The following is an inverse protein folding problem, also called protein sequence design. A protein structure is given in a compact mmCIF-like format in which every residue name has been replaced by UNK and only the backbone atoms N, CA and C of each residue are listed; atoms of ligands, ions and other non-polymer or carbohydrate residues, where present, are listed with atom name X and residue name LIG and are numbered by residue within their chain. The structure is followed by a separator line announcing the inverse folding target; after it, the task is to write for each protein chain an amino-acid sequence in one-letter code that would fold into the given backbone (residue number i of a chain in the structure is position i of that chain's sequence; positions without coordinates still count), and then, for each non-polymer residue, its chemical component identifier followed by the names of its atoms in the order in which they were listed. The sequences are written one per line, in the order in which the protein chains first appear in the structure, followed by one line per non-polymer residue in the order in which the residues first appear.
data_IF_340545746903
#
_entry.id   IF_340545746903
#
_cell.length_a   1.000
_cell.length_b   1.000
_cell.length_c   1.000
_cell.angle_alpha   90.00
_cell.angle_beta   90.00
_cell.angle_gamma   90.00
#
_symmetry.space_group_name_H-M   'P 1'
#
loop_
_entity.id
_entity.type
_entity.pdbx_description
1 polymer ?
#
# COMPACT_ATOMS: atom_id res chain seq x y z
N UNK A 1 -30.91 -21.55 49.15
CA UNK A 1 -30.84 -22.72 48.37
C UNK A 1 -29.00 -23.24 48.64
N UNK A 2 -29.11 -24.47 49.31
CA UNK A 2 -27.84 -24.84 49.26
C UNK A 2 -27.47 -25.47 47.87
N UNK A 3 -26.53 -24.60 47.34
CA UNK A 3 -25.96 -25.39 46.04
C UNK A 3 -25.69 -26.72 45.97
N UNK A 4 -25.84 -27.11 44.93
CA UNK A 4 -25.23 -29.16 44.47
C UNK A 4 -23.67 -28.64 44.57
N UNK A 5 -22.89 -29.67 44.77
CA UNK A 5 -21.52 -30.04 44.74
C UNK A 5 -21.51 -29.67 43.36
N UNK A 6 -19.96 -29.50 43.42
CA UNK A 6 -19.11 -28.85 41.33
C UNK A 6 -18.28 -29.19 41.39
N UNK A 7 -18.62 -30.40 39.70
CA UNK A 7 -17.21 -30.46 39.31
C UNK A 7 -16.63 -29.59 38.40
N UNK A 8 -15.35 -29.78 38.45
CA UNK A 8 -14.59 -28.41 37.48
C UNK A 8 -13.53 -29.70 36.89
N UNK A 9 -13.64 -29.26 35.64
CA UNK A 9 -13.16 -30.25 34.52
C UNK A 9 -12.28 -29.05 33.59
N UNK A 10 -10.88 -29.08 33.75
CA UNK A 10 -10.21 -29.00 32.90
C UNK A 10 -10.40 -30.15 31.53
N UNK A 11 -8.73 -29.80 30.30
CA UNK A 11 -9.11 -30.56 29.61
C UNK A 11 -7.85 -31.43 29.64
N UNK A 12 -7.14 -31.66 30.54
CA UNK A 12 -5.72 -32.45 30.40
C UNK A 12 -6.12 -34.01 30.95
N UNK A 13 -5.23 -34.88 30.39
CA UNK A 13 -5.34 -36.88 29.73
C UNK A 13 -5.82 -37.12 30.80
N UNK A 14 -6.19 -36.67 32.20
CA UNK A 14 -6.35 -37.22 33.49
C UNK A 14 -8.12 -37.87 33.35
N UNK A 15 -8.80 -36.80 32.84
CA UNK A 15 -10.53 -36.90 32.13
C UNK A 15 -10.53 -38.38 31.94
N UNK A 16 -9.57 -38.98 31.24
CA UNK A 16 -9.82 -40.67 31.05
C UNK A 16 -9.92 -41.50 31.76
N UNK A 17 -9.30 -40.93 32.73
CA UNK A 17 -9.35 -41.85 34.49
C UNK A 17 -10.58 -41.78 35.48
N UNK A 18 -11.42 -40.90 35.33
CA UNK A 18 -12.53 -40.78 35.85
C UNK A 18 -13.07 -42.06 36.31
N UNK A 19 -12.67 -41.47 37.62
CA UNK A 19 -13.54 -42.65 38.85
C UNK A 19 -14.48 -42.06 38.95
N UNK A 20 -16.06 -42.95 38.92
CA UNK A 20 -17.60 -43.06 38.99
C UNK A 20 -17.65 -43.18 40.28
N UNK A 21 -16.89 -43.74 40.91
CA UNK A 21 -17.08 -44.37 42.43
C UNK A 21 -17.21 -43.04 43.30
N UNK A 22 -16.07 -42.41 43.01
CA UNK A 22 -15.41 -40.85 43.31
C UNK A 22 -17.05 -39.39 43.78
N UNK A 23 -17.46 -40.03 42.73
CA UNK A 23 -18.63 -38.85 42.13
C UNK A 23 -19.35 -38.33 43.34
N UNK A 24 -19.76 -36.98 43.66
CA UNK A 24 -21.14 -37.01 44.36
C UNK A 24 -22.56 -37.11 43.73
N UNK A 25 -23.51 -37.86 44.32
CA UNK A 25 -24.83 -38.43 44.08
C UNK A 25 -25.44 -37.31 43.02
N UNK A 26 -25.49 -36.02 43.18
CA UNK A 26 -26.08 -35.35 41.98
C UNK A 26 -25.18 -33.95 41.87
N UNK A 27 -24.79 -33.38 40.84
CA UNK A 27 -23.66 -32.05 40.67
C UNK A 27 -24.17 -31.10 39.84
N UNK A 28 -23.42 -29.87 39.45
CA UNK A 28 -23.09 -29.03 38.62
C UNK A 28 -21.90 -29.71 38.39
N UNK A 29 -21.70 -29.40 36.84
CA UNK A 29 -20.36 -29.06 35.64
C UNK A 29 -19.92 -27.77 35.80
N UNK A 30 -18.85 -27.41 35.71
CA UNK A 30 -17.99 -26.74 34.73
C UNK A 30 -16.92 -27.25 33.80
N UNK A 31 -17.33 -26.82 32.47
CA UNK A 31 -16.13 -27.41 31.54
C UNK A 31 -15.48 -25.96 30.67
N UNK A 32 -14.17 -26.14 30.05
CA UNK A 32 -13.48 -25.21 29.59
C UNK A 32 -12.95 -25.73 27.96
N UNK A 33 -13.41 -24.33 27.20
CA UNK A 33 -12.51 -24.61 25.96
C UNK A 33 -12.91 -25.77 25.32
N UNK A 34 -12.18 -26.34 24.55
CA UNK A 34 -12.73 -27.53 23.88
C UNK A 34 -13.41 -28.79 24.34
N UNK A 35 -13.57 -28.81 25.09
CA UNK A 35 -14.23 -29.86 25.88
C UNK A 35 -15.07 -30.96 25.11
N UNK A 36 -15.89 -30.32 24.28
CA UNK A 36 -16.98 -30.94 23.52
C UNK A 36 -16.58 -31.86 22.30
N UNK A 37 -14.28 -32.31 22.29
CA UNK A 37 -13.63 -33.16 21.55
C UNK A 37 -13.64 -34.01 22.11
N UNK A 38 -14.31 -34.12 23.23
CA UNK A 38 -13.99 -35.32 24.03
C UNK A 38 -15.46 -36.54 23.18
N UNK A 39 -14.95 -37.84 23.32
CA UNK A 39 -15.20 -38.67 22.74
C UNK A 39 -16.80 -39.61 23.17
N UNK A 40 -16.42 -39.67 24.88
CA UNK A 40 -17.97 -39.59 25.64
C UNK A 40 -17.96 -38.21 26.35
N UNK A 41 -19.36 -38.06 27.35
CA UNK A 41 -20.01 -37.41 27.48
C UNK A 41 -19.35 -37.55 29.05
N UNK A 42 -18.06 -37.88 29.54
CA UNK A 42 -17.41 -38.08 30.66
C UNK A 42 -17.98 -37.54 31.86
N UNK A 43 -18.58 -36.29 31.80
CA UNK A 43 -19.29 -35.45 32.74
C UNK A 43 -20.80 -35.45 32.65
N UNK A 44 -21.29 -35.87 31.78
CA UNK A 44 -22.47 -35.92 30.99
C UNK A 44 -22.99 -34.37 29.96
N UNK A 45 -23.94 -34.03 29.64
CA UNK A 45 -24.39 -33.03 28.79
C UNK A 45 -24.59 -31.83 29.52
N UNK A 46 -25.14 -31.90 30.49
CA UNK A 46 -25.67 -30.97 31.18
C UNK A 46 -24.73 -30.23 31.98
N UNK A 47 -24.40 -28.61 31.65
CA UNK A 47 -23.24 -28.01 32.03
C UNK A 47 -23.32 -26.62 32.63
N UNK A 48 -23.21 -26.82 33.53
CA UNK A 48 -23.62 -25.07 34.37
C UNK A 48 -23.03 -23.87 34.36
N UNK A 49 -21.91 -24.35 33.92
CA UNK A 49 -20.87 -23.47 33.38
C UNK A 49 -19.93 -23.67 32.53
N UNK A 50 -19.82 -22.84 30.93
CA UNK A 50 -18.83 -22.97 30.22
C UNK A 50 -17.84 -21.95 30.25
N UNK A 51 -16.95 -22.01 29.78
CA UNK A 51 -15.84 -20.97 30.27
C UNK A 51 -15.02 -21.07 28.72
N UNK A 52 -14.35 -20.17 28.11
CA UNK A 52 -13.51 -19.74 26.58
C UNK A 52 -12.83 -18.97 27.07
N UNK A 53 -11.74 -18.88 26.04
CA UNK A 53 -10.43 -18.15 26.29
C UNK A 53 -10.81 -16.67 25.50
N UNK A 54 -10.61 -15.60 25.93
CA UNK A 54 -11.10 -14.42 24.82
C UNK A 54 -10.68 -14.63 23.71
N UNK A 55 -9.15 -14.97 23.33
CA UNK A 55 -8.83 -14.51 21.78
C UNK A 55 -9.18 -15.53 21.16
N UNK A 56 -10.10 -16.38 21.20
CA UNK A 56 -10.74 -17.52 20.65
C UNK A 56 -12.68 -17.31 20.99
N UNK A 57 -12.85 -16.58 21.14
CA UNK A 57 -14.22 -16.31 22.04
C UNK A 57 -15.34 -16.49 20.91
N UNK A 58 -15.43 -15.84 19.79
CA UNK A 58 -16.24 -15.98 18.54
C UNK A 58 -16.36 -16.68 18.25
N UNK A 59 -15.36 -17.81 18.13
CA UNK A 59 -15.35 -19.39 17.38
C UNK A 59 -15.83 -20.21 18.22
N UNK A 60 -15.82 -19.77 19.61
CA UNK A 60 -16.29 -20.66 20.56
C UNK A 60 -17.71 -20.21 20.73
N UNK A 61 -18.03 -19.27 20.57
CA UNK A 61 -19.97 -19.01 20.62
C UNK A 61 -20.37 -19.57 19.38
N UNK A 62 -19.53 -19.54 18.08
CA UNK A 62 -20.37 -20.32 16.71
C UNK A 62 -20.40 -21.74 17.25
N UNK A 63 -19.46 -21.96 17.34
CA UNK A 63 -19.26 -23.61 18.00
C UNK A 63 -20.21 -23.89 19.29
N UNK A 64 -20.36 -23.13 19.96
CA UNK A 64 -21.63 -23.36 20.71
C UNK A 64 -23.16 -23.19 20.48
N UNK A 65 -23.25 -22.52 19.46
CA UNK A 65 -24.39 -22.32 19.00
C UNK A 65 -24.99 -23.73 18.42
N UNK A 66 -23.83 -24.25 17.70
CA UNK A 66 -23.74 -25.23 16.97
C UNK A 66 -24.18 -26.35 17.74
N UNK A 67 -23.46 -26.72 19.11
CA UNK A 67 -23.33 -27.40 19.96
C UNK A 67 -24.97 -27.19 20.59
N UNK A 68 -25.42 -26.51 21.00
CA UNK A 68 -26.57 -26.24 21.92
C UNK A 68 -28.04 -26.55 20.63
N UNK A 69 -27.80 -26.10 19.45
CA UNK A 69 -28.97 -26.41 18.39
C UNK A 69 -28.99 -27.64 18.18
N UNK A 70 -28.03 -28.46 18.06
CA UNK A 70 -28.09 -29.92 17.94
C UNK A 70 -28.39 -30.88 18.77
N UNK A 71 -28.33 -30.04 20.24
CA UNK A 71 -28.55 -30.59 21.64
C UNK A 71 -27.32 -31.63 21.99
N UNK A 72 -25.86 -31.54 21.24
CA UNK A 72 -24.92 -32.42 21.87
C UNK A 72 -24.88 -31.73 23.42
N UNK A 73 -24.71 -30.71 24.08
CA UNK A 73 -24.82 -30.19 25.19
C UNK A 73 -25.46 -29.23 24.91
N UNK A 74 -25.95 -28.90 26.93
CA UNK A 74 -26.88 -27.91 27.52
C UNK A 74 -26.07 -27.25 28.71
N UNK A 75 -25.43 -26.08 27.83
CA UNK A 75 -25.03 -24.88 28.93
C UNK A 75 -25.90 -24.10 29.28
N UNK A 76 -26.01 -23.75 30.84
CA UNK A 76 -26.77 -22.52 31.28
C UNK A 76 -26.20 -21.16 31.55
N UNK A 77 -24.71 -21.05 31.31
CA UNK A 77 -24.48 -19.78 31.87
C UNK A 77 -22.62 -20.20 31.16
N UNK A 78 -22.58 -19.00 30.42
CA UNK A 78 -21.55 -18.52 29.23
C UNK A 78 -20.15 -18.06 30.04
N UNK A 79 -19.04 -17.66 30.28
CA UNK A 79 -17.84 -17.20 30.66
C UNK A 79 -16.51 -16.42 29.92
N UNK A 80 -16.53 -15.69 29.54
CA UNK A 80 -15.52 -15.43 28.63
C UNK A 80 -13.88 -15.09 29.60
N UNK A 81 -13.31 -15.94 29.89
CA UNK A 81 -12.11 -16.13 30.37
C UNK A 81 -10.80 -15.23 29.99
N UNK A 82 -10.93 -14.60 30.45
CA UNK A 82 -9.42 -13.29 30.99
C UNK A 82 -9.19 -12.65 31.84
N UNK A 83 -8.16 -12.29 32.56
CA UNK A 83 -7.31 -12.01 33.32
C UNK A 83 -6.99 -10.73 33.93
N UNK A 84 -7.18 -9.75 32.97
CA UNK A 84 -7.40 -8.22 32.41
C UNK A 84 -8.47 -7.61 32.08
N UNK A 85 -8.40 -6.32 32.70
CA UNK A 85 -9.51 -5.74 31.79
C UNK A 85 -9.53 -5.64 30.35
N UNK A 86 -8.33 -5.60 29.46
CA UNK A 86 -8.05 -5.50 28.35
C UNK A 86 -7.91 -6.59 28.03
N UNK A 87 -8.18 -6.94 26.43
CA UNK A 87 -8.05 -8.45 25.90
C UNK A 87 -7.90 -8.09 24.41
N UNK A 88 -7.35 -8.89 23.45
CA UNK A 88 -7.35 -9.52 22.14
C UNK A 88 -8.24 -10.13 22.02
N UNK A 89 -9.36 -9.52 20.99
CA UNK A 89 -10.17 -10.10 19.97
C UNK A 89 -10.11 -9.95 18.46
N UNK A 90 -9.83 -11.15 17.63
CA UNK A 90 -10.35 -11.16 16.22
C UNK A 90 -8.64 -9.64 15.89
N UNK A 91 -7.63 -10.04 16.51
CA UNK A 91 -6.64 -8.94 16.61
C UNK A 91 -6.23 -7.52 16.83
N UNK A 92 -7.70 -7.26 17.92
CA UNK A 92 -7.19 -5.61 18.37
C UNK A 92 -7.80 -5.80 19.77
N UNK A 93 -6.96 -4.93 20.51
CA UNK A 93 -6.96 -4.86 22.02
C UNK A 93 -8.15 -3.74 22.35
N UNK A 94 -9.42 -4.09 23.27
CA UNK A 94 -9.73 -3.63 23.25
C UNK A 94 -10.45 -3.77 25.16
N UNK A 95 -11.51 -3.33 25.94
CA UNK A 95 -11.98 -2.66 26.88
C UNK A 95 -12.74 -4.07 26.82
N UNK A 96 -12.61 -5.53 27.38
CA UNK A 96 -13.59 -6.72 27.64
C UNK A 96 -15.02 -6.71 27.96
N UNK A 97 -15.05 -5.90 28.58
CA UNK A 97 -16.59 -6.03 29.51
C UNK A 97 -17.71 -5.13 28.27
N UNK A 98 -16.88 -4.05 27.73
CA UNK A 98 -17.75 -3.40 26.76
C UNK A 98 -17.67 -4.79 25.53
N UNK A 99 -16.96 -5.04 24.86
CA UNK A 99 -16.69 -5.84 23.96
C UNK A 99 -17.73 -6.73 24.48
N UNK A 100 -18.00 -7.52 25.18
CA UNK A 100 -18.81 -8.81 25.28
C UNK A 100 -20.20 -7.95 25.37
N UNK A 101 -20.43 -7.31 26.39
CA UNK A 101 -21.99 -6.77 26.73
C UNK A 101 -22.42 -5.80 24.82
N UNK A 102 -21.67 -5.40 24.49
CA UNK A 102 -22.29 -5.29 23.62
C UNK A 102 -22.44 -6.28 21.88
N UNK A 103 -21.64 -7.37 21.89
CA UNK A 103 -21.82 -8.76 21.25
C UNK A 103 -22.58 -9.82 21.44
N UNK A 104 -22.56 -9.89 22.88
CA UNK A 104 -23.04 -11.24 23.07
C UNK A 104 -23.72 -11.10 24.52
N UNK A 105 -25.10 -11.11 24.73
CA UNK A 105 -26.40 -10.96 25.98
C UNK A 105 -25.62 -12.51 26.77
N UNK A 106 -25.83 -11.77 28.01
CA UNK A 106 -25.38 -12.61 29.07
C UNK A 106 -24.03 -13.28 29.51
N UNK A 107 -22.88 -12.89 28.36
CA UNK A 107 -21.92 -13.44 28.86
C UNK A 107 -20.91 -13.33 29.67
N UNK A 108 -20.52 -13.49 30.63
CA UNK A 108 -19.77 -12.99 31.67
C UNK A 108 -18.53 -13.00 31.68
N UNK A 109 -17.62 -12.27 32.14
CA UNK A 109 -16.57 -11.65 32.60
C UNK A 109 -15.98 -12.39 33.34
N UNK A 110 -14.70 -13.26 33.82
CA UNK A 110 -13.79 -14.11 34.34
C UNK A 110 -13.40 -12.91 35.71
N UNK A 111 -12.68 -11.91 34.51
CA UNK A 111 -12.06 -10.75 35.53
C UNK A 111 -13.04 -10.50 36.43
N UNK A 112 -14.14 -9.79 36.15
CA UNK A 112 -15.07 -9.21 37.27
C UNK A 112 -15.24 -9.94 37.96
N UNK A 113 -15.12 -11.53 38.28
CA UNK A 113 -15.27 -12.46 39.32
C UNK A 113 -13.52 -12.24 40.36
N UNK A 114 -12.42 -12.27 39.28
CA UNK A 114 -10.69 -12.12 40.28
C UNK A 114 -11.08 -10.81 40.62
N UNK A 115 -11.16 -9.55 39.94
CA UNK A 115 -11.15 -8.49 40.80
C UNK A 115 -11.58 -8.37 41.97
N UNK A 116 -12.86 -9.00 42.50
CA UNK A 116 -13.32 -8.29 43.94
C UNK A 116 -13.71 -10.03 44.24
N UNK A 117 -12.58 -10.77 44.39
CA UNK A 117 -11.93 -11.47 45.26
C UNK A 117 -10.46 -11.53 45.59
N UNK A 118 -10.62 -10.58 46.64
CA UNK A 118 -9.13 -9.80 47.05
C UNK A 118 -8.07 -11.03 47.26
N UNK A 119 -7.95 -11.90 47.87
CA UNK A 119 -6.79 -12.59 47.61
C UNK A 119 -6.65 -13.35 46.68
N UNK A 120 -7.07 -13.58 45.81
CA UNK A 120 -6.51 -14.26 44.60
C UNK A 120 -6.32 -12.98 43.76
N UNK A 121 -7.31 -11.81 43.95
CA UNK A 121 -6.61 -10.93 43.07
C UNK A 121 -5.29 -10.11 43.49
N UNK A 122 -4.94 -10.14 44.47
CA UNK A 122 -3.65 -9.93 45.09
C UNK A 122 -2.68 -10.71 44.73
N UNK A 123 -2.89 -12.51 44.51
CA UNK A 123 -1.88 -13.15 43.93
C UNK A 123 -1.82 -13.18 42.92
N UNK A 124 -2.91 -12.95 41.90
CA UNK A 124 -2.76 -12.98 40.43
C UNK A 124 -2.24 -11.37 40.15
N UNK A 125 -1.66 -10.52 40.50
CA UNK A 125 -1.71 -9.46 40.31
C UNK A 125 -0.22 -8.95 41.16
N UNK A 126 0.73 -10.07 41.83
CA UNK A 126 1.63 -10.16 42.20
C UNK A 126 2.12 -10.70 40.60
N UNK A 127 2.11 -12.13 40.76
CA UNK A 127 2.51 -13.08 39.74
C UNK A 127 2.35 -12.25 38.49
N UNK A 128 1.29 -11.80 37.96
CA UNK A 128 1.46 -10.73 36.65
C UNK A 128 2.20 -9.59 36.71
N UNK A 129 2.42 -9.02 37.51
CA UNK A 129 2.96 -7.97 37.24
C UNK A 129 4.90 -8.00 37.55
N UNK A 130 5.55 -9.05 38.61
CA UNK A 130 6.27 -9.05 38.39
C UNK A 130 7.38 -10.34 37.92
N UNK A 131 6.26 -11.51 36.87
CA UNK A 131 6.78 -12.58 36.29
C UNK A 131 6.17 -13.13 35.38
N UNK A 132 4.91 -11.99 35.14
CA UNK A 132 4.72 -12.24 33.71
C UNK A 132 3.61 -13.60 33.41
N UNK A 133 3.06 -13.55 34.64
CA UNK A 133 2.32 -15.54 35.02
C UNK A 133 0.56 -14.67 34.91
N UNK A 134 0.11 -16.14 34.74
CA UNK A 134 -1.34 -16.11 34.99
C UNK A 134 -2.30 -17.00 35.24
N UNK A 135 -3.48 -16.97 35.95
CA UNK A 135 -3.97 -18.19 36.27
C UNK A 135 -4.25 -19.02 35.29
N UNK A 136 -4.38 -20.39 35.27
CA UNK A 136 -4.88 -21.01 33.61
C UNK A 136 -6.62 -21.12 34.12
N UNK A 137 -7.08 -21.34 33.13
CA UNK A 137 -8.85 -21.22 32.62
C UNK A 137 -9.07 -22.72 34.11
N UNK A 138 -8.35 -23.69 34.54
CA UNK A 138 -9.34 -24.24 35.69
C UNK A 138 -9.06 -23.91 36.88
N UNK A 139 -8.32 -22.75 37.33
CA UNK A 139 -8.06 -21.72 38.32
C UNK A 139 -9.18 -20.79 38.35
N UNK A 140 -9.47 -20.38 37.00
CA UNK A 140 -10.56 -18.81 36.90
C UNK A 140 -11.92 -20.00 37.11
N UNK A 141 -12.28 -21.48 36.88
CA UNK A 141 -13.20 -22.09 36.92
C UNK A 141 -13.18 -21.76 38.49
N UNK A 142 -12.35 -22.07 38.99
CA UNK A 142 -12.47 -22.33 40.79
C UNK A 142 -12.67 -21.21 41.50
N UNK A 143 -11.86 -20.18 40.86
CA UNK A 143 -12.54 -18.80 41.96
C UNK A 143 -13.74 -18.26 41.44
N UNK A 144 -14.28 -18.23 40.42
CA UNK A 144 -15.78 -18.07 39.92
C UNK A 144 -16.85 -19.09 40.62
N UNK A 145 -16.25 -20.56 40.59
CA UNK A 145 -17.10 -21.21 41.85
C UNK A 145 -17.18 -20.78 43.44
N UNK A 146 -16.17 -20.22 43.60
CA UNK A 146 -15.96 -19.82 45.20
C UNK A 146 -16.73 -18.85 45.10
N UNK A 147 -17.21 -17.49 44.03
CA UNK A 147 -17.65 -16.24 44.43
C UNK A 147 -18.79 -16.62 43.86
N UNK A 148 -19.31 -17.36 43.62
CA UNK A 148 -20.53 -17.98 43.13
C UNK A 148 -21.11 -19.00 44.17
N UNK A 149 -20.33 -19.22 45.73
CA UNK A 149 -20.93 -19.74 46.64
C UNK A 149 -20.29 -21.09 46.85
N UNK A 150 -19.81 -21.98 45.16
CA UNK A 150 -20.07 -23.57 45.62
C UNK A 150 -19.19 -23.56 47.01
N UNK A 151 -19.39 -24.55 47.85
CA UNK A 151 -18.65 -25.21 49.15
C UNK A 151 -17.96 -26.29 48.98
N UNK A 152 -18.78 -27.41 48.02
CA UNK A 152 -18.03 -28.68 47.87
C UNK A 152 -17.69 -28.82 46.19
N UNK A 153 -16.50 -28.42 45.74
CA UNK A 153 -16.15 -28.70 44.63
C UNK A 153 -15.03 -29.98 44.07
N UNK A 154 -15.19 -30.34 43.31
CA UNK A 154 -14.44 -32.02 42.91
C UNK A 154 -13.64 -31.21 41.22
N UNK A 155 -12.44 -31.77 41.58
CA UNK A 155 -11.29 -31.05 40.35
C UNK A 155 -10.58 -32.81 39.86
N UNK A 156 -11.10 -32.42 38.10
CA UNK A 156 -10.65 -33.52 36.86
C UNK A 156 -9.66 -32.70 36.01
N UNK A 157 -8.84 -33.72 35.50
CA UNK A 157 -8.90 -32.83 33.95
C UNK A 157 -7.55 -31.65 34.24
N UNK A 158 -7.07 -31.71 35.39
CA UNK A 158 -6.15 -30.42 35.19
C UNK A 158 -4.86 -31.41 35.92
N UNK A 159 -4.26 -31.06 34.77
CA UNK A 159 -2.58 -32.39 35.29
C UNK A 159 -1.10 -31.34 35.50
N UNK A 160 -1.47 -29.86 35.40
CA UNK A 160 -0.09 -29.18 35.62
C UNK A 160 1.09 -29.30 34.45
N UNK A 161 0.73 -29.72 33.10
CA UNK A 161 1.71 -29.97 32.44
C UNK A 161 2.30 -31.21 32.41
N UNK A 162 2.56 -31.86 34.24
CA UNK A 162 3.79 -32.78 34.43
C UNK A 162 3.85 -33.40 33.13
N UNK A 163 3.31 -34.13 32.42
CA UNK A 163 3.81 -34.96 30.94
C UNK A 163 3.54 -34.60 29.84
N UNK A 164 4.09 -33.18 29.77
CA UNK A 164 3.54 -32.37 28.50
C UNK A 164 2.48 -31.63 28.03
N UNK A 165 2.46 -31.04 27.09
CA UNK A 165 1.16 -29.87 26.83
C UNK A 165 0.52 -31.22 26.03
N UNK A 166 -1.12 -31.71 26.46
CA UNK A 166 -1.83 -32.21 25.62
C UNK A 166 -3.22 -32.15 26.27
N UNK A 167 -3.90 -32.05 25.48
CA UNK A 167 -5.35 -32.54 26.02
C UNK A 167 -5.46 -33.61 25.97
N UNK A 168 -6.76 -34.34 26.11
CA UNK A 168 -6.55 -35.86 26.59
C UNK A 168 -7.73 -36.31 24.74
N UNK A 169 -8.15 -35.07 24.16
CA UNK A 169 -8.61 -35.28 22.96
C UNK A 169 -7.39 -34.99 21.19
N UNK A 170 -7.71 -35.50 20.51
CA UNK A 170 -6.49 -35.04 19.23
C UNK A 170 -6.70 -33.65 18.89
N UNK A 171 -5.74 -32.78 18.62
CA UNK A 171 -5.20 -31.67 17.93
C UNK A 171 -6.18 -31.69 16.86
N UNK A 172 -7.06 -30.69 16.60
CA UNK A 172 -7.69 -30.46 15.21
C UNK A 172 -7.70 -29.10 14.96
N UNK A 173 -5.92 -28.69 14.88
CA UNK A 173 -5.25 -27.88 13.55
C UNK A 173 -5.69 -26.55 14.58
N UNK A 174 -4.87 -25.68 13.07
CA UNK A 174 -4.59 -24.03 13.57
C UNK A 174 -5.44 -23.24 14.22
N UNK A 175 -6.44 -23.80 14.19
CA UNK A 175 -7.72 -22.75 15.52
C UNK A 175 -7.52 -22.83 16.81
N UNK A 176 -6.61 -23.58 17.27
CA UNK A 176 -6.94 -24.15 18.38
C UNK A 176 -5.35 -25.08 18.76
N UNK A 177 -4.24 -23.87 18.64
CA UNK A 177 -2.60 -24.17 18.71
C UNK A 177 -2.68 -24.46 20.30
N UNK A 178 -2.00 -25.96 19.99
CA UNK A 178 -1.02 -26.93 21.27
C UNK A 178 0.42 -26.20 21.74
N UNK A 179 0.41 -24.51 21.61
CA UNK A 179 1.38 -23.73 21.81
C UNK A 179 1.48 -23.48 23.48
N UNK A 180 2.38 -24.18 24.27
CA UNK A 180 3.36 -23.56 25.29
C UNK A 180 2.89 -21.95 25.55
N UNK A 181 1.80 -21.61 26.18
CA UNK A 181 1.73 -20.52 27.14
C UNK A 181 2.66 -20.41 27.59
N UNK A 182 4.09 -19.32 27.45
CA UNK A 182 5.06 -19.01 28.08
C UNK A 182 4.44 -18.66 29.69
N UNK A 183 3.56 -17.78 29.59
CA UNK A 183 2.95 -17.42 31.23
C UNK A 183 2.25 -18.22 31.65
N UNK A 184 2.30 -19.24 31.41
CA UNK A 184 1.38 -20.45 32.62
C UNK A 184 2.67 -21.08 33.26
N UNK A 185 2.49 -21.31 34.31
CA UNK A 185 3.53 -21.65 35.21
C UNK A 185 2.81 -22.08 36.79
N UNK A 186 2.96 -23.74 37.06
CA UNK A 186 2.23 -24.32 37.98
C UNK A 186 2.58 -23.71 39.19
N UNK A 187 2.85 -22.95 39.64
CA UNK A 187 3.34 -22.55 40.77
C UNK A 187 2.27 -21.23 41.06
N UNK A 188 1.88 -20.93 40.42
CA UNK A 188 0.78 -19.79 40.48
C UNK A 188 -0.88 -20.65 41.18
N UNK A 189 -0.86 -21.45 40.15
CA UNK A 189 -2.28 -21.87 39.93
C UNK A 189 -1.85 -23.30 41.44
N UNK A 190 -0.93 -23.94 41.70
CA UNK A 190 -1.02 -24.62 43.46
C UNK A 190 -1.03 -23.63 44.10
N UNK A 191 -0.78 -22.45 44.22
CA UNK A 191 -1.17 -21.37 45.45
C UNK A 191 -2.45 -21.20 45.22
N UNK A 192 -3.26 -20.82 43.87
CA UNK A 192 -4.05 -20.32 43.84
C UNK A 192 -4.89 -22.23 44.65
N UNK A 193 -4.83 -22.63 44.34
CA UNK A 193 -5.39 -24.23 44.88
C UNK A 193 -5.37 -23.97 46.71
N UNK A 194 -4.24 -23.98 47.02
CA UNK A 194 -3.55 -23.58 48.26
C UNK A 194 -5.07 -22.68 49.17
N UNK A 195 -5.36 -21.85 48.13
CA UNK A 195 -5.80 -20.25 49.26
C UNK A 195 -7.01 -20.90 48.86
N UNK A 196 -7.54 -21.35 47.76
CA UNK A 196 -9.08 -22.10 47.53
C UNK A 196 -9.24 -22.95 48.16
N UNK A 197 -8.72 -23.68 49.28
CA UNK A 197 -9.23 -24.72 50.56
C UNK A 197 -9.58 -23.73 51.74
N UNK A 198 -9.52 -22.66 51.93
CA UNK A 198 -9.90 -21.27 53.31
C UNK A 198 -11.16 -21.12 52.43
N UNK A 199 -12.06 -21.80 51.30
CA UNK A 199 -13.36 -21.10 51.13
C UNK A 199 -14.37 -22.52 50.64
N UNK A 200 -13.64 -23.40 50.26
CA UNK A 200 -14.08 -24.54 49.66
C UNK A 200 -13.84 -25.93 50.35
N UNK A 201 -14.49 -26.64 50.37
CA UNK A 201 -14.04 -28.17 50.17
C UNK A 201 -13.34 -28.91 48.85
N UNK A 202 -12.34 -28.89 48.67
CA UNK A 202 -11.71 -29.73 47.42
C UNK A 202 -11.35 -31.00 47.42
N UNK A 203 -11.85 -31.86 46.21
CA UNK A 203 -11.07 -32.93 46.13
C UNK A 203 -10.65 -33.36 45.01
N UNK A 204 -10.32 -34.47 44.39
CA UNK A 204 -10.14 -34.75 43.12
C UNK A 204 -10.45 -35.90 43.04
N UNK A 205 -10.88 -36.31 41.87
CA UNK A 205 -11.76 -37.33 41.15
C UNK A 205 -11.26 -38.46 40.66
N UNK A 206 -9.53 -38.42 40.44
CA UNK A 206 -9.00 -39.06 39.68
C UNK A 206 -7.58 -39.50 40.48
N UNK A 207 -7.78 -41.20 40.91
CA UNK A 207 -6.80 -41.58 41.85
C UNK A 207 -4.94 -41.13 41.17
N UNK A 208 -5.23 -41.38 40.25
CA UNK A 208 -3.56 -41.09 39.83
C UNK A 208 -3.19 -40.26 39.09
N UNK A 209 -3.95 -38.91 39.68
CA UNK A 209 -3.84 -37.40 39.13
C UNK A 209 -2.68 -36.94 39.90
N UNK A 210 -2.06 -36.15 39.23
CA UNK A 210 -1.23 -34.77 40.10
C UNK A 210 -1.91 -33.67 41.10
N UNK A 211 -3.47 -34.00 40.59
CA UNK A 211 -4.07 -33.22 41.96
C UNK A 211 -3.93 -34.07 43.50
N UNK A 212 -4.11 -35.47 43.35
CA UNK A 212 -3.91 -36.20 44.75
C UNK A 212 -2.69 -35.83 45.33
N UNK A 213 -1.54 -35.29 45.07
CA UNK A 213 -0.48 -35.23 45.70
C UNK A 213 -0.91 -33.65 46.65
N UNK A 214 -1.81 -33.38 46.24
CA UNK A 214 -1.93 -31.57 46.81
C UNK A 214 -3.48 -31.46 47.25
N UNK A 215 -4.71 -32.23 46.73
CA UNK A 215 -5.77 -32.14 47.90
C UNK A 215 -6.46 -33.39 47.50
N UNK A 216 -7.25 -34.02 48.67
CA UNK A 216 -7.48 -35.80 49.16
C UNK A 216 -8.55 -36.28 48.27
N UNK A 217 -8.32 -37.36 47.34
CA UNK A 217 -9.77 -37.98 47.16
C UNK A 217 -10.71 -37.63 47.74
N UNK A 218 -11.95 -37.60 47.01
CA UNK A 218 -13.25 -37.81 47.16
C UNK A 218 -13.55 -39.29 47.70
N UNK A 219 -14.12 -39.23 49.04
CA UNK A 219 -15.09 -40.61 49.39
C UNK A 219 -16.24 -41.12 49.28
N UNK A 220 -17.08 -40.12 48.46
CA UNK A 220 -18.55 -39.82 47.96
C UNK A 220 -18.37 -41.45 47.00
N UNK A 221 -19.63 -41.93 47.46
CA UNK A 221 -20.48 -43.45 47.16
C UNK A 221 -21.36 -43.26 45.89
N UNK A 222 -20.62 -42.81 44.62
CA UNK A 222 -20.96 -42.60 43.05
C UNK A 222 -22.49 -42.26 42.72
N UNK A 223 -22.47 -41.61 41.65
CA UNK A 223 -23.51 -40.36 41.05
C UNK A 223 -25.01 -41.59 41.27
N UNK A 224 -26.03 -41.12 41.69
CA UNK A 224 -27.61 -41.63 41.44
C UNK A 224 -27.78 -42.02 40.28
N UNK A 225 -28.32 -43.22 39.91
CA UNK A 225 -28.69 -43.23 38.56
C UNK A 225 -29.56 -43.14 37.70
N UNK A 226 -30.57 -42.33 38.05
CA UNK A 226 -31.08 -41.15 38.10
C UNK A 226 -30.74 -40.51 37.40
N UNK A 227 -30.18 -40.05 37.67
CA UNK A 227 -28.82 -38.55 37.34
C UNK A 227 -28.22 -39.34 36.22
N UNK A 228 -27.30 -40.13 36.19
CA UNK A 228 -26.58 -40.52 34.97
C UNK A 228 -26.92 -40.91 33.65
N UNK A 229 -28.60 -41.03 34.04
CA UNK A 229 -29.81 -41.76 32.87
C UNK A 229 -30.06 -40.32 32.49
N UNK A 230 -30.34 -39.47 33.42
CA UNK A 230 -30.80 -38.04 32.62
C UNK A 230 -29.71 -36.76 32.10
N UNK A 231 -28.12 -37.07 32.21
CA UNK A 231 -27.28 -36.61 31.92
C UNK A 231 -26.61 -36.91 31.05
N UNK A 232 -26.79 -38.49 30.23
CA UNK A 232 -26.04 -39.44 29.63
C UNK A 232 -24.50 -39.30 30.13
N UNK A 233 -24.44 -39.77 31.37
CA UNK A 233 -22.79 -39.96 32.13
C UNK A 233 -22.17 -41.21 31.46
N UNK A 234 -21.28 -40.67 30.99
CA UNK A 234 -20.30 -41.70 30.35
C UNK A 234 -20.59 -42.34 28.92
N UNK A 235 -21.74 -41.85 28.28
CA UNK A 235 -21.97 -42.43 27.53
C UNK A 235 -20.99 -42.07 25.89
N UNK A 236 -21.10 -42.95 25.14
CA UNK A 236 -20.39 -42.37 23.94
C UNK A 236 -20.88 -41.42 23.12
N UNK A 237 -20.13 -40.66 22.49
CA UNK A 237 -20.87 -39.80 21.27
C UNK A 237 -21.19 -40.29 20.53
N UNK A 238 -22.40 -40.18 19.21
CA UNK A 238 -22.59 -40.23 18.25
C UNK A 238 -22.48 -39.44 16.78
N UNK A 239 -22.45 -38.00 17.94
CA UNK A 239 -22.27 -37.30 16.46
C UNK A 239 -21.47 -36.18 17.55
N UNK A 240 -20.85 -35.38 16.43
CA UNK A 240 -19.69 -34.68 17.44
C UNK A 240 -19.87 -32.85 16.49
N UNK A 241 -20.39 -32.55 16.74
CA UNK A 241 -21.19 -31.17 16.39
C UNK A 241 -20.29 -29.81 16.25
N UNK A 242 -20.17 -30.27 17.41
CA UNK A 242 -18.82 -28.79 17.91
C UNK A 242 -17.36 -29.08 16.79
N UNK A 243 -16.81 -29.94 16.47
CA UNK A 243 -15.79 -30.42 15.65
C UNK A 243 -16.32 -30.21 14.09
N UNK A 244 -17.72 -30.74 14.18
CA UNK A 244 -17.84 -30.22 12.46
C UNK A 244 -18.71 -28.99 12.23
N UNK A 245 -19.19 -28.05 13.34
CA UNK A 245 -18.81 -26.70 13.07
C UNK A 245 -17.42 -26.15 12.85
N UNK A 246 -16.29 -26.57 13.73
CA UNK A 246 -15.04 -26.36 13.62
C UNK A 246 -14.41 -25.99 12.11
N UNK A 247 -14.67 -27.70 11.22
CA UNK A 247 -14.37 -28.08 9.77
C UNK A 247 -15.26 -26.87 9.29
N UNK A 248 -16.03 -26.86 9.36
CA UNK A 248 -16.79 -25.59 8.50
C UNK A 248 -16.29 -24.28 8.99
N UNK A 249 -15.89 -23.85 9.64
CA UNK A 249 -15.27 -22.47 10.11
C UNK A 249 -13.99 -22.46 9.40
N UNK A 250 -13.53 -23.28 9.14
CA UNK A 250 -12.22 -23.85 8.54
C UNK A 250 -12.14 -23.88 6.45
N UNK A 251 -13.74 -24.14 6.66
CA UNK A 251 -13.49 -24.00 5.21
C UNK A 251 -13.90 -22.90 4.69
N UNK A 252 -14.75 -21.70 5.58
CA UNK A 252 -14.97 -20.35 5.13
C UNK A 252 -13.62 -19.69 5.35
N UNK A 253 -13.17 -19.84 6.54
CA UNK A 253 -11.81 -18.91 6.25
C UNK A 253 -10.53 -19.11 4.92
N UNK A 254 -10.81 -20.16 4.81
CA UNK A 254 -10.17 -20.75 3.44
C UNK A 254 -10.42 -20.33 2.36
N UNK A 255 -11.94 -20.12 2.06
CA UNK A 255 -12.58 -19.80 0.70
C UNK A 255 -12.39 -17.81 0.77
N UNK A 256 -12.36 -17.10 2.11
CA UNK A 256 -11.46 -15.96 2.25
C UNK A 256 -10.49 -15.46 1.76
N UNK A 257 -9.45 -16.37 2.69
CA UNK A 257 -8.44 -16.18 1.97
C UNK A 257 -8.39 -16.30 0.20
N UNK A 258 -8.70 -17.55 -0.39
CA UNK A 258 -8.53 -17.52 -2.02
C UNK A 258 -9.52 -16.06 -2.52
N UNK A 259 -10.31 -15.64 -1.44
CA UNK A 259 -10.79 -14.59 -2.51
C UNK A 259 -10.03 -13.16 -2.03
N UNK A 260 -8.83 -13.07 -1.12
CA UNK A 260 -7.86 -12.04 -1.28
C UNK A 260 -7.20 -12.29 -1.98
N UNK A 261 -6.50 -13.24 -2.18
CA UNK A 261 -5.34 -13.91 -3.16
C UNK A 261 -6.10 -13.52 -4.57
N UNK A 262 -6.95 -13.96 -5.26
CA UNK A 262 -7.84 -13.24 -6.40
C UNK A 262 -7.59 -11.71 -6.52
N UNK A 263 -8.21 -10.48 -5.59
CA UNK A 263 -8.26 -9.20 -5.45
C UNK A 263 -7.06 -9.00 -5.83
N UNK A 264 -5.79 -9.66 -4.89
CA UNK A 264 -4.87 -8.98 -4.97
C UNK A 264 -4.06 -9.33 -6.90
N UNK A 265 -4.64 -10.28 -6.89
CA UNK A 265 -4.08 -11.00 -8.74
C UNK A 265 -4.98 -9.71 -9.70
N UNK A 266 -5.97 -9.36 -9.21
CA UNK A 266 -6.81 -8.36 -10.01
C UNK A 266 -5.86 -6.94 -9.86
N UNK A 267 -5.49 -6.42 -8.72
CA UNK A 267 -4.46 -5.46 -8.39
C UNK A 267 -3.43 -5.56 -9.67
N UNK A 268 -2.79 -6.16 -9.36
CA UNK A 268 -1.75 -6.71 -10.31
C UNK A 268 -1.89 -6.87 -11.48
N UNK A 269 -2.87 -7.67 -11.79
CA UNK A 269 -3.11 -7.26 -13.73
C UNK A 269 -3.14 -5.45 -13.92
N UNK A 270 -4.45 -4.76 -13.17
CA UNK A 270 -4.52 -3.34 -13.46
C UNK A 270 -3.01 -2.84 -13.44
N UNK A 271 -2.24 -2.84 -12.46
CA UNK A 271 -1.13 -2.05 -12.40
C UNK A 271 -0.71 -2.34 -13.51
N UNK A 272 -0.15 -3.53 -14.40
CA UNK A 272 0.28 -4.13 -15.60
C UNK A 272 -0.48 -3.25 -16.78
N UNK A 273 -1.73 -3.12 -16.54
CA UNK A 273 -2.18 -2.27 -18.00
C UNK A 273 -1.45 -0.79 -17.92
N UNK A 274 -1.99 -0.02 -16.76
CA UNK A 274 -1.46 0.87 -16.34
C UNK A 274 0.02 1.00 -17.01
N UNK A 275 1.17 0.12 -16.37
CA UNK A 275 2.18 0.15 -16.97
C UNK A 275 2.32 0.70 -18.49
N UNK A 276 1.59 -0.95 -19.17
CA UNK A 276 1.27 -0.58 -21.10
C UNK A 276 0.63 0.78 -21.34
N UNK A 277 0.17 1.17 -21.06
CA UNK A 277 -0.68 2.43 -21.26
C UNK A 277 0.96 4.00 -21.39
N UNK A 278 1.30 3.88 -19.93
CA UNK A 278 2.09 4.80 -19.65
C UNK A 278 3.43 4.61 -21.56
N UNK A 279 3.73 3.00 -21.02
CA UNK A 279 4.67 3.20 -22.68
C UNK A 279 3.99 3.46 -23.89
N UNK A 280 2.76 2.99 -23.97
CA UNK A 280 1.96 4.12 -25.18
C UNK A 280 2.04 5.15 -25.10
N UNK A 281 1.95 5.85 -24.52
CA UNK A 281 2.00 7.59 -24.15
C UNK A 281 3.30 7.55 -24.36
N UNK A 282 4.57 7.26 -23.98
CA UNK A 282 6.12 7.62 -24.29
C UNK A 282 6.51 7.32 -25.58
N UNK A 283 5.76 5.91 -26.47
CA UNK A 283 5.80 5.99 -27.77
C UNK A 283 5.62 6.79 -28.45
N UNK A 284 4.22 7.78 -28.27
CA UNK A 284 3.62 8.72 -28.93
C UNK A 284 4.41 10.16 -28.68
N UNK A 285 4.47 10.14 -27.48
CA UNK A 285 5.74 11.52 -27.50
C UNK A 285 6.68 11.15 -28.21
N UNK A 286 7.92 10.07 -28.51
CA UNK A 286 8.67 9.71 -29.33
C UNK A 286 8.02 10.18 -30.64
N UNK A 287 7.10 9.65 -31.22
CA UNK A 287 6.80 10.04 -32.39
C UNK A 287 6.45 11.74 -33.02
N UNK A 288 5.86 12.10 -31.49
CA UNK A 288 5.70 13.37 -32.07
C UNK A 288 7.04 14.21 -32.23
N UNK A 289 8.05 13.93 -31.25
CA UNK A 289 9.30 14.57 -31.93
C UNK A 289 9.89 13.94 -32.51
N UNK A 290 9.58 13.26 -33.41
CA UNK A 290 10.32 13.09 -34.46
C UNK A 290 9.59 13.89 -35.82
N UNK A 291 8.29 13.94 -35.62
CA UNK A 291 7.76 15.03 -36.46
C UNK A 291 8.28 16.42 -36.05
N UNK A 292 8.34 16.95 -35.20
CA UNK A 292 8.59 18.12 -34.91
C UNK A 292 10.32 18.40 -35.90
N UNK A 293 11.72 17.45 -35.71
CA UNK A 293 12.52 17.57 -36.11
C UNK A 293 12.46 17.43 -37.95
N UNK A 294 11.17 16.38 -38.31
CA UNK A 294 11.20 16.13 -39.50
C UNK A 294 10.28 17.81 -40.32
N UNK A 295 9.67 18.59 -39.28
CA UNK A 295 9.41 19.54 -39.80
C UNK A 295 10.64 20.81 -39.61
N UNK A 296 11.51 20.91 -38.58
CA UNK A 296 12.50 21.55 -39.34
C UNK A 296 13.99 21.10 -40.02
N UNK A 297 13.87 20.09 -40.49
CA UNK A 297 14.42 19.82 -41.76
C UNK A 297 13.83 20.59 -43.00
N UNK A 298 12.53 20.94 -42.94
CA UNK A 298 12.06 21.29 -43.90
C UNK A 298 12.20 22.72 -44.00
N UNK A 299 12.10 23.55 -42.92
CA UNK A 299 12.58 25.02 -42.92
C UNK A 299 13.23 25.09 -43.27
N UNK A 300 14.47 24.43 -42.44
CA UNK A 300 16.36 24.59 -43.22
C UNK A 300 16.23 24.38 -44.60
N UNK A 301 15.67 23.48 -45.02
CA UNK A 301 15.75 23.47 -46.54
C UNK A 301 15.30 24.93 -47.54
N UNK A 302 14.20 25.01 -46.91
CA UNK A 302 13.24 26.29 -47.62
C UNK A 302 14.39 28.03 -47.45
N UNK A 303 14.99 27.80 -46.36
CA UNK A 303 15.59 28.88 -45.84
C UNK A 303 17.05 28.79 -47.18
N UNK A 304 17.54 27.24 -47.09
CA UNK A 304 18.82 27.15 -48.24
C UNK A 304 18.31 27.81 -49.57
N UNK A 305 16.63 27.12 -50.25
CA UNK A 305 16.24 27.46 -51.79
C UNK A 305 16.56 29.05 -51.74
N UNK A 306 15.86 30.12 -50.45
CA UNK A 306 15.96 31.16 -50.55
C UNK A 306 17.21 32.10 -50.29
N UNK A 307 18.15 31.60 -50.16
CA UNK A 307 19.73 31.88 -49.85
C UNK A 307 20.03 31.81 -51.52
N UNK A 308 19.91 30.49 -52.19
CA UNK A 308 20.27 30.57 -53.46
C UNK A 308 19.33 31.24 -54.56
N UNK A 309 18.01 31.86 -54.16
CA UNK A 309 17.43 32.68 -55.17
C UNK A 309 18.05 34.00 -55.02
N UNK A 310 18.54 34.36 -53.78
CA UNK A 310 19.07 35.57 -53.78
C UNK A 310 20.80 35.66 -54.05
N UNK A 311 21.22 34.65 -54.01
CA UNK A 311 22.27 34.45 -54.94
C UNK A 311 22.46 34.78 -56.44
N UNK A 312 21.14 34.04 -56.97
CA UNK A 312 20.95 34.21 -58.12
C UNK A 312 20.56 35.77 -58.63
N UNK A 313 19.93 36.09 -57.82
CA UNK A 313 19.79 37.82 -57.67
C UNK A 313 21.07 38.83 -58.11
N UNK A 314 21.98 38.59 -56.87
CA UNK A 314 22.92 39.17 -57.11
C UNK A 314 24.08 39.03 -57.95
N UNK A 315 24.10 37.77 -58.98
CA UNK A 315 24.62 37.62 -60.27
C UNK A 315 23.94 38.50 -61.13
N UNK A 316 22.72 38.56 -61.05
CA UNK A 316 21.87 39.66 -62.29
C UNK A 316 22.09 41.08 -62.20
N UNK A 317 22.72 41.38 -60.76
CA UNK A 317 22.84 42.57 -60.55
C UNK A 317 23.86 43.07 -61.22
N UNK A 318 25.12 41.60 -60.66
CA UNK A 318 26.74 42.35 -61.23
C UNK A 318 26.27 42.46 -62.90
N UNK A 319 25.90 41.04 -63.73
CA UNK A 319 25.55 41.61 -65.01
C UNK A 319 24.69 42.53 -65.55
N UNK A 320 23.99 43.48 -64.73
CA UNK A 320 23.17 44.57 -65.57
C UNK A 320 24.35 45.77 -65.66
N UNK A 321 25.13 45.90 -64.15
CA UNK A 321 26.45 46.40 -63.54
C UNK A 321 27.72 46.55 -65.17
N UNK A 322 27.85 45.09 -65.39
CA UNK A 322 28.87 44.88 -66.55
C UNK A 322 28.62 45.77 -67.52
N UNK A 323 26.88 45.72 -68.00
CA UNK A 323 26.23 46.02 -69.08
C UNK A 323 26.46 47.53 -69.14
N UNK A 324 26.31 48.12 -68.28
CA UNK A 324 25.96 49.43 -68.30
C UNK A 324 27.54 49.91 -68.14
N UNK A 325 28.55 49.11 -67.78
CA UNK A 325 30.29 49.90 -68.29
C UNK A 325 30.40 49.71 -69.39
N UNK A 326 30.10 48.49 -70.29
CA UNK A 326 29.72 48.48 -72.01
C UNK A 326 29.14 49.74 -72.39
N UNK A 327 28.46 50.17 -71.92
CA UNK A 327 27.49 51.24 -72.01
C UNK A 327 28.35 52.37 -72.19
N UNK A 328 28.94 52.88 -70.87
CA UNK A 328 29.19 53.91 -70.38
C UNK A 328 31.31 53.52 -71.77
N UNK A 329 32.00 52.85 -71.82
CA UNK A 329 32.90 52.20 -72.80
C UNK A 329 32.52 53.32 -73.98
N UNK A 330 31.06 52.77 -75.14
CA UNK A 330 31.08 52.38 -75.86
C UNK A 330 30.78 54.28 -76.30
N UNK A 331 30.27 54.82 -75.49
CA UNK A 331 29.67 56.36 -75.03
C UNK A 331 30.85 57.25 -75.52
N UNK A 332 31.98 56.47 -74.61
CA UNK A 332 33.38 57.31 -74.82
C UNK A 332 33.71 57.21 -76.15
N UNK A 333 33.89 56.15 -76.72
CA UNK A 333 34.18 55.82 -78.15
C UNK A 333 33.66 56.78 -79.45
N UNK A 334 32.44 56.92 -78.78
CA UNK A 334 31.49 57.74 -79.71
C UNK A 334 32.17 59.44 -79.32
N UNK A 335 32.12 59.60 -78.10
CA UNK A 335 33.00 61.02 -77.94
C UNK A 335 34.07 61.22 -78.52
N UNK A 336 35.14 60.31 -78.61
CA UNK A 336 36.60 60.54 -79.47
C UNK A 336 36.08 60.70 -80.82
N UNK A 337 35.15 60.03 -81.43
CA UNK A 337 34.90 59.74 -82.71
C UNK A 337 34.60 61.63 -83.21
N UNK A 338 33.52 61.80 -82.79
CA UNK A 338 32.59 63.38 -82.15
C UNK A 338 34.21 64.14 -82.14
N UNK A 339 34.82 63.86 -81.30
CA UNK A 339 36.34 64.43 -81.53
C UNK A 339 37.06 64.64 -82.73
N UNK A 340 37.92 63.50 -83.62
CA UNK A 340 38.02 62.90 -84.67
C UNK A 340 37.69 64.18 -85.73
N UNK A 341 36.30 63.74 -85.71
CA UNK A 341 35.43 64.43 -87.13
C UNK A 341 35.52 66.01 -87.10
N UNK A 342 35.21 66.81 -85.55
CA UNK A 342 35.46 68.08 -85.68
C UNK A 342 36.94 68.58 -85.93
N UNK A 343 38.01 67.82 -85.55
CA UNK A 343 39.29 68.46 -85.11
C UNK A 343 39.56 67.94 -87.15
N UNK A 344 38.74 67.22 -88.02
CA UNK A 344 38.65 67.20 -89.57
C UNK A 344 38.41 68.34 -89.96
N UNK A 345 36.78 68.34 -89.76
CA UNK A 345 36.22 69.63 -90.31
C UNK A 345 37.44 70.99 -90.02
N UNK A 346 37.25 71.49 -88.79
CA UNK A 346 38.11 72.55 -88.26
C UNK A 346 39.87 72.75 -89.52
N UNK A 347 40.40 71.05 -89.61
CA UNK A 347 41.21 71.42 -90.32
C UNK A 347 41.08 71.77 -91.79
N UNK A 348 39.82 71.11 -92.11
CA UNK A 348 39.21 71.80 -93.84
C UNK A 348 39.19 73.05 -94.02
N UNK A 349 38.32 73.79 -92.96
CA UNK A 349 37.80 75.14 -92.98
C UNK A 349 39.11 75.87 -92.72
N UNK A 350 40.02 75.93 -91.68
CA UNK A 350 41.44 76.52 -92.01
C UNK A 350 41.91 76.61 -93.34
N UNK A 351 42.35 75.24 -93.98
CA UNK A 351 42.79 75.45 -95.17
C UNK A 351 42.30 75.93 -96.03
N UNK A 352 40.75 76.08 -96.26
CA UNK A 352 39.61 77.32 -97.20
C UNK A 352 40.09 78.54 -97.03
N UNK A 353 40.52 78.93 -95.83
CA UNK A 353 41.14 80.10 -95.61
C UNK A 353 42.36 81.07 -95.84
N UNK A 354 43.22 80.05 -96.54
CA UNK A 354 44.33 80.18 -97.06
C UNK A 354 45.64 80.12 -95.65
N UNK A 355 45.03 79.79 -94.60
CA UNK A 355 46.33 79.26 -93.55
C UNK A 355 46.53 77.76 -93.53
N UNK A 356 48.04 78.08 -93.76
CA UNK A 356 49.14 77.05 -93.87
C UNK A 356 49.96 77.13 -92.77
N UNK A 357 50.01 76.24 -92.02
CA UNK A 357 50.84 75.99 -90.75
C UNK A 357 50.50 75.18 -89.53
N UNK A 358 52.05 73.94 -89.95
CA UNK A 358 51.71 72.79 -88.75
C UNK A 358 51.80 73.15 -87.32
N UNK A 359 52.07 74.23 -86.93
CA UNK A 359 51.58 74.99 -85.63
C UNK A 359 50.34 75.40 -85.12
N UNK A 360 49.27 74.54 -85.49
CA UNK A 360 47.98 75.17 -85.20
C UNK A 360 47.99 74.41 -83.82
N UNK A 361 47.95 76.06 -82.55
CA UNK A 361 47.39 74.59 -81.29
C UNK A 361 46.01 75.51 -81.76
N UNK A 362 44.84 74.41 -81.19
CA UNK A 362 43.65 74.00 -81.28
C UNK A 362 43.59 74.22 -79.89
N UNK A 363 43.65 75.32 -79.00
CA UNK A 363 43.19 75.03 -77.57
C UNK A 363 41.56 75.06 -77.24
N UNK A 364 40.87 73.73 -76.91
CA UNK A 364 39.72 73.51 -76.44
C UNK A 364 39.48 74.47 -75.82
N UNK A 365 38.00 74.69 -76.14
CA UNK A 365 36.98 75.41 -75.66
C UNK A 365 36.20 75.77 -74.35
N UNK A 366 36.84 74.40 -73.56
CA UNK A 366 37.11 74.23 -72.03
C UNK A 366 38.32 74.73 -71.60
N UNK A 367 39.56 75.05 -72.23
CA UNK A 367 41.19 75.51 -72.14
C UNK A 367 40.94 77.13 -72.17
N UNK A 368 40.15 77.96 -73.07
CA UNK A 368 39.64 79.10 -73.38
C UNK A 368 39.22 79.57 -72.32
N UNK A 369 38.31 78.88 -71.27
CA UNK A 369 37.81 79.64 -69.89
C UNK A 369 38.30 79.83 -69.25
N UNK A 370 39.69 79.09 -69.28
CA UNK A 370 40.65 78.80 -67.98
C UNK A 370 41.77 80.20 -68.46
N UNK A 371 42.12 80.23 -69.05
CA UNK A 371 43.24 81.81 -69.84
C UNK A 371 42.86 83.10 -69.32
N UNK A 372 41.55 83.41 -69.28
CA UNK A 372 40.91 84.78 -69.83
C UNK A 372 41.00 84.97 -67.63
N UNK A 373 41.85 84.99 -67.01
CA UNK A 373 41.77 85.81 -65.87
C UNK A 373 42.78 87.08 -65.79
N UNK A 374 43.61 87.72 -66.23
CA UNK A 374 44.63 88.83 -66.29
C UNK A 374 44.77 89.44 -67.35
N UNK A 375 44.21 91.05 -67.32
CA UNK A 375 44.80 91.79 -68.72
C UNK A 375 45.91 92.37 -69.39
N UNK A 376 46.21 91.50 -70.28
CA UNK A 376 46.77 92.50 -71.22
C UNK A 376 46.29 92.33 -72.40
N UNK A 377 46.23 93.39 -73.35
CA UNK A 377 45.61 92.87 -74.97
C UNK A 377 46.84 93.51 -75.37
N UNK A 378 46.36 92.16 -76.82
CA UNK A 378 46.89 92.20 -77.85
C UNK A 378 46.59 92.32 -79.05
N UNK A 379 46.30 93.61 -79.98
CA UNK A 379 45.52 93.84 -80.81
C UNK A 379 45.74 92.83 -82.27
N UNK A 380 44.60 92.40 -82.35
CA UNK A 380 43.99 91.78 -83.85
C UNK A 380 43.00 93.01 -84.29
N UNK A 381 43.25 93.45 -85.12
CA UNK A 381 42.14 94.69 -85.79
C UNK A 381 41.12 94.81 -85.61
N UNK A 382 40.34 95.61 -85.12
CA UNK A 382 39.12 95.50 -85.45
C UNK A 382 38.33 95.46 -86.47
N UNK A 383 39.03 96.09 -87.62
CA UNK A 383 38.43 95.57 -88.23
C UNK A 383 38.45 94.12 -88.85
N UNK A 384 39.47 93.55 -88.54
CA UNK A 384 39.92 91.67 -88.79
C UNK A 384 38.80 91.26 -88.18
N UNK A 385 38.37 91.35 -87.25
CA UNK A 385 37.49 90.57 -86.38
C UNK A 385 35.99 91.36 -86.50
N UNK A 386 35.63 92.24 -86.81
CA UNK A 386 34.15 92.66 -87.50
C UNK A 386 33.59 92.10 -88.68
N UNK A 387 35.08 91.38 -89.72
CA UNK A 387 34.91 91.04 -90.93
C UNK A 387 34.77 89.70 -90.49
N UNK A 388 35.58 88.31 -89.83
CA UNK A 388 35.33 87.08 -89.35
C UNK A 388 33.78 87.05 -88.83
N UNK A 389 33.68 87.97 -88.10
CA UNK A 389 32.27 87.39 -87.30
C UNK A 389 31.19 87.68 -88.36
N UNK A 390 30.68 88.87 -89.20
CA UNK A 390 30.06 89.07 -90.29
C UNK A 390 30.02 87.67 -91.23
N UNK A 391 31.49 87.01 -91.35
CA UNK A 391 31.35 85.69 -92.40
C UNK A 391 30.62 84.72 -91.39
N UNK A 392 30.74 84.48 -90.19
CA UNK A 392 30.47 83.72 -89.34
C UNK A 392 28.85 83.55 -88.95
N UNK A 393 28.16 84.74 -88.85
CA UNK A 393 26.58 84.67 -88.96
C UNK A 393 26.12 84.91 -90.17
N UNK A 394 26.40 84.84 -91.34
CA UNK A 394 26.23 85.07 -92.93
C UNK A 394 25.55 83.88 -93.34
N UNK A 395 26.06 82.72 -92.89
CA UNK A 395 26.03 81.01 -93.43
C UNK A 395 25.91 79.88 -92.30
#
# INVERSE_FOLDING_TARGET
MNKKPLIIAGNGPSIKDLDYALFPKDFDVFRCNQFYFEDKYYLGREIKGVFFNAHVFDLQMKITKAIVKNGEYHPDHIYCTHVEPYGYVNGNQQLMQEYLEKHFVGVRSTYAYLKDLEPFFILHSKYRNFYDQHFTTGIMMLLVAIQLGYKEIYLCGIDFYENGFGHFYENQGGFFEEDSDPMHDKNIDIQALELAKKYAKIYALVPNSALVKMIPLSSQKGVLEKVKDRIGLGEFKREKFGQKELERQKELERQKELERQKELERQKELERQKELERQKELERQKELERQKELERQKELERQKELERQKELERQKELERQKELERQKELERQKELELERSLKARLKAVLASKGIRGDNLIIVSLKDTYRLFKGGFALLLDLKALKSIIKAFLKR
#
